data_IF_092808516852
#
_entry.id   IF_092808516852
#
_cell.length_a   1.000
_cell.length_b   1.000
_cell.length_c   1.000
_cell.angle_alpha   90.00
_cell.angle_beta   90.00
_cell.angle_gamma   90.00
#
_symmetry.space_group_name_H-M   'P 1'
#
loop_
_entity.id
_entity.type
_entity.pdbx_description
1 polymer ?
#
# COMPACT_ATOMS: atom_id res chain seq x y z
N UNK A 1 -0.16 14.27 7.52
CA UNK A 1 -0.79 13.92 6.53
C UNK A 1 0.29 13.49 5.77
N UNK A 2 0.43 12.43 4.77
CA UNK A 2 1.12 11.61 4.14
C UNK A 2 0.66 11.72 2.74
N UNK A 3 1.30 11.96 1.81
CA UNK A 3 1.17 12.39 0.59
C UNK A 3 1.02 10.78 -0.53
N UNK A 4 0.14 10.28 -1.00
CA UNK A 4 0.10 9.62 -2.29
C UNK A 4 0.02 9.56 -3.49
N UNK A 5 0.62 9.41 -4.33
CA UNK A 5 1.41 9.37 -5.61
C UNK A 5 0.46 8.42 -6.76
N UNK A 6 0.52 8.93 -7.59
CA UNK A 6 0.39 7.85 -9.16
C UNK A 6 2.18 7.67 -10.01
N UNK A 7 2.04 6.67 -10.29
CA UNK A 7 3.38 6.21 -11.13
C UNK A 7 3.49 6.79 -12.05
N UNK A 8 2.86 8.40 -12.54
CA UNK A 8 3.55 9.18 -13.01
C UNK A 8 4.25 10.65 -12.45
N UNK A 9 3.60 10.56 -10.97
CA UNK A 9 4.14 11.15 -9.99
C UNK A 9 5.62 10.86 -9.06
N UNK A 10 5.61 9.63 -9.26
CA UNK A 10 6.74 8.93 -8.58
C UNK A 10 7.69 8.66 -9.71
N UNK A 11 7.28 8.25 -10.74
CA UNK A 11 8.29 8.51 -12.02
C UNK A 11 8.88 9.68 -12.29
N UNK A 12 8.20 11.21 -11.99
CA UNK A 12 8.64 12.35 -11.95
C UNK A 12 9.59 12.65 -10.72
N UNK A 13 9.65 12.12 -9.86
CA UNK A 13 10.25 12.35 -8.40
C UNK A 13 11.49 11.11 -9.16
N UNK A 14 11.79 10.12 -9.21
CA UNK A 14 13.19 9.70 -9.55
C UNK A 14 13.74 10.06 -10.64
N UNK A 15 12.62 10.50 -11.60
CA UNK A 15 13.58 11.51 -12.57
C UNK A 15 14.62 12.83 -12.23
N UNK A 16 13.65 13.60 -11.21
CA UNK A 16 14.37 14.82 -10.61
C UNK A 16 15.56 14.14 -9.44
N UNK A 17 15.60 13.20 -8.87
CA UNK A 17 16.01 12.81 -7.90
C UNK A 17 17.73 12.76 -8.71
N UNK A 18 17.02 11.66 -9.91
CA UNK A 18 18.89 11.10 -10.62
C UNK A 18 19.25 12.36 -11.65
N UNK A 19 18.48 12.51 -12.53
CA UNK A 19 19.20 13.46 -13.48
C UNK A 19 19.47 15.01 -12.90
N UNK A 20 18.47 15.71 -12.09
CA UNK A 20 18.29 16.76 -11.76
C UNK A 20 19.57 16.88 -10.27
N UNK A 21 19.32 16.32 -9.31
CA UNK A 21 20.27 16.30 -8.36
C UNK A 21 21.60 15.27 -8.38
N UNK A 22 21.38 14.60 -9.25
CA UNK A 22 22.81 14.01 -9.68
C UNK A 22 22.63 12.63 -8.60
N UNK A 23 21.65 12.11 -8.24
CA UNK A 23 21.85 10.80 -7.23
C UNK A 23 21.68 9.25 -8.45
N UNK A 24 22.72 8.09 -8.47
CA UNK A 24 22.66 7.62 -8.92
C UNK A 24 21.57 6.46 -9.32
N UNK A 25 20.89 6.38 -10.10
CA UNK A 25 19.70 5.10 -9.83
C UNK A 25 20.15 3.72 -9.30
N UNK A 26 21.49 3.29 -9.59
CA UNK A 26 21.80 2.12 -8.77
C UNK A 26 21.69 2.11 -7.48
N UNK A 27 22.55 3.73 -7.05
CA UNK A 27 22.46 3.67 -5.46
C UNK A 27 21.09 3.51 -5.33
N UNK A 28 19.81 4.18 -5.31
CA UNK A 28 18.36 4.38 -5.26
C UNK A 28 17.71 2.85 -5.09
N UNK A 29 18.35 2.00 -6.62
CA UNK A 29 17.78 0.61 -6.61
C UNK A 29 18.46 -0.23 -5.24
N UNK A 30 19.70 -0.28 -5.25
CA UNK A 30 20.62 -0.26 -4.28
C UNK A 30 19.58 -0.39 -2.67
N UNK A 31 19.57 0.81 -2.43
CA UNK A 31 18.53 1.16 -0.88
C UNK A 31 17.49 0.33 -1.08
N UNK A 32 16.88 0.57 -2.29
CA UNK A 32 15.23 -0.34 -2.25
C UNK A 32 15.86 -1.86 -1.84
N UNK A 33 16.47 -2.39 -2.54
CA UNK A 33 16.56 -4.14 -2.27
C UNK A 33 17.05 -3.80 -0.88
N UNK A 34 17.83 -3.19 -0.26
CA UNK A 34 18.07 -3.70 1.35
C UNK A 34 16.85 -3.15 1.91
N UNK A 35 16.02 -2.32 1.50
CA UNK A 35 15.20 -2.11 2.76
C UNK A 35 14.17 -3.21 2.43
N UNK A 36 14.07 -3.64 1.12
CA UNK A 36 13.27 -5.09 1.19
C UNK A 36 14.06 -5.94 2.30
N UNK A 37 15.18 -6.20 1.59
CA UNK A 37 15.77 -7.07 2.60
C UNK A 37 15.82 -7.20 4.40
N UNK A 38 16.10 -5.55 4.36
CA UNK A 38 15.63 -5.77 5.83
C UNK A 38 14.33 -5.97 6.99
N UNK A 39 13.07 -5.35 5.62
CA UNK A 39 11.63 -6.34 6.23
C UNK A 39 11.33 -7.26 6.48
N UNK A 40 11.84 -8.25 5.12
CA UNK A 40 11.96 -9.88 4.99
C UNK A 40 12.42 -10.21 6.23
N UNK A 41 13.68 -10.22 6.65
CA UNK A 41 14.44 -10.24 8.06
C UNK A 41 13.88 -9.72 9.74
N UNK A 42 12.99 -8.50 9.72
CA UNK A 42 12.07 -8.30 10.27
C UNK A 42 10.87 -8.92 10.87
N UNK A 43 10.53 -9.46 9.74
CA UNK A 43 9.11 -10.36 9.56
C UNK A 43 8.55 -11.13 10.74
N UNK A 44 9.74 -11.95 11.08
CA UNK A 44 10.03 -12.74 12.60
C UNK A 44 9.81 -14.54 11.74
N UNK A 45 9.21 -14.86 11.14
CA UNK A 45 9.22 -16.09 10.25
C UNK A 45 10.94 -16.51 9.47
N UNK A 46 11.44 -17.63 10.05
CA UNK A 46 13.20 -17.63 9.77
C UNK A 46 13.06 -19.18 8.55
N UNK A 47 12.88 -18.88 7.66
CA UNK A 47 12.70 -19.70 6.48
C UNK A 47 14.56 -19.78 6.08
N UNK A 48 14.88 -20.54 5.32
CA UNK A 48 16.52 -20.79 4.86
C UNK A 48 16.26 -20.82 3.44
N UNK A 49 15.25 -20.46 3.14
CA UNK A 49 15.05 -20.99 1.60
C UNK A 49 14.21 -19.62 0.71
N UNK A 50 14.66 -18.75 0.16
CA UNK A 50 14.16 -17.53 -0.55
C UNK A 50 13.72 -18.04 -2.25
N UNK A 51 13.01 -17.51 -3.08
CA UNK A 51 12.58 -17.29 -4.10
C UNK A 51 12.15 -16.08 -4.63
N UNK A 52 12.69 -15.49 -5.35
CA UNK A 52 12.69 -14.04 -5.98
C UNK A 52 12.44 -14.09 -7.06
N UNK A 53 11.04 -13.81 -7.69
CA UNK A 53 10.88 -13.68 -9.22
C UNK A 53 11.29 -12.08 -9.48
N UNK A 54 11.82 -12.10 -10.45
CA UNK A 54 11.88 -10.45 -10.88
C UNK A 54 11.95 -10.68 -12.39
N UNK A 55 11.63 -9.48 -13.11
CA UNK A 55 11.26 -9.32 -14.60
C UNK A 55 12.68 -8.59 -14.83
N UNK A 56 12.01 -7.63 -15.98
CA UNK A 56 13.12 -6.85 -16.88
C UNK A 56 13.58 -5.79 -16.38
N UNK A 57 12.78 -5.04 -16.14
CA UNK A 57 12.56 -3.34 -15.83
C UNK A 57 13.65 -3.11 -13.83
N UNK A 58 13.30 -1.81 -13.65
CA UNK A 58 13.75 -1.32 -12.75
C UNK A 58 13.17 -2.30 -10.99
N UNK A 59 12.04 -2.36 -10.93
CA UNK A 59 11.53 -3.57 -10.03
C UNK A 59 12.49 -5.12 -10.20
N UNK A 60 12.58 -5.63 -11.06
CA UNK A 60 13.67 -6.55 -11.56
C UNK A 60 14.73 -6.16 -11.03
N UNK A 61 15.37 -5.38 -10.88
CA UNK A 61 16.41 -4.95 -10.98
C UNK A 61 16.63 -4.81 -9.22
N UNK A 62 15.68 -3.99 -8.63
CA UNK A 62 15.66 -4.35 -7.27
C UNK A 62 15.25 -5.67 -6.48
N UNK A 63 14.85 -6.59 -6.99
CA UNK A 63 14.80 -8.00 -7.23
C UNK A 63 15.93 -8.78 -7.34
N UNK A 64 16.75 -8.53 -8.09
CA UNK A 64 17.99 -9.20 -8.30
C UNK A 64 19.19 -8.36 -6.89
N UNK A 65 18.63 -6.94 -6.41
CA UNK A 65 19.76 -6.73 -5.43
C UNK A 65 19.17 -7.54 -4.02
N UNK A 66 17.93 -7.97 -3.94
CA UNK A 66 17.00 -8.67 -3.17
C UNK A 66 17.98 -10.03 -3.02
N UNK A 67 17.60 -10.47 -3.95
CA UNK A 67 18.02 -12.31 -4.04
C UNK A 67 19.81 -12.13 -3.85
N UNK A 68 20.87 -10.96 -4.24
CA UNK A 68 22.07 -11.13 -4.28
C UNK A 68 22.37 -10.94 -2.44
N UNK A 69 21.79 -9.83 -2.49
CA UNK A 69 21.69 -9.64 -0.99
C UNK A 69 21.60 -11.04 0.15
N UNK A 70 20.61 -11.30 0.11
CA UNK A 70 20.14 -12.68 0.91
C UNK A 70 21.21 -13.65 0.62
N UNK A 71 21.65 -13.60 -0.65
CA UNK A 71 22.94 -15.08 -0.99
C UNK A 71 23.74 -14.75 0.06
N UNK A 72 24.41 -13.76 -0.44
CA UNK A 72 25.60 -13.13 0.49
C UNK A 72 25.49 -12.89 1.99
N UNK A 73 24.40 -13.56 2.87
CA UNK A 73 24.50 -13.49 4.21
C UNK A 73 24.27 -14.75 4.32
N UNK A 74 24.44 -16.32 3.36
CA UNK A 74 23.90 -17.18 3.26
C UNK A 74 22.76 -17.90 3.31
N UNK A 75 21.52 -17.62 3.11
CA UNK A 75 20.18 -18.24 2.85
C UNK A 75 20.74 -18.71 1.78
N UNK A 76 19.77 -19.68 1.54
CA UNK A 76 19.02 -20.43 -0.06
C UNK A 76 18.39 -19.81 -0.35
N UNK A 77 18.76 -19.21 -1.90
CA UNK A 77 18.20 -18.05 -2.65
C UNK A 77 18.13 -18.88 -4.19
N UNK A 78 16.95 -18.78 -4.42
CA UNK A 78 16.82 -19.30 -6.04
C UNK A 78 16.00 -17.50 -7.02
N UNK A 79 16.87 -17.16 -7.74
CA UNK A 79 16.42 -16.12 -8.68
C UNK A 79 15.42 -16.35 -9.90
N UNK A 80 14.80 -16.26 -10.29
CA UNK A 80 13.92 -16.68 -11.59
C UNK A 80 13.95 -15.05 -12.55
N UNK A 81 14.43 -15.28 -13.28
CA UNK A 81 14.19 -14.13 -14.45
C UNK A 81 13.58 -14.46 -15.32
N UNK A 82 12.65 -13.40 -15.50
CA UNK A 82 11.50 -13.76 -16.51
C UNK A 82 11.46 -12.87 -17.69
N UNK A 83 12.48 -12.60 -17.69
CA UNK A 83 12.97 -11.58 -19.00
C UNK A 83 14.21 -12.20 -19.44
N UNK A 84 14.41 -11.99 -21.01
CA UNK A 84 15.58 -12.62 -21.45
C UNK A 84 16.73 -11.64 -21.25
N UNK A 85 17.85 -11.74 -20.83
CA UNK A 85 19.32 -10.53 -20.68
C UNK A 85 19.19 -9.86 -21.05
N UNK A 86 18.69 -9.82 -22.74
CA UNK A 86 19.23 -8.66 -23.75
C UNK A 86 18.22 -7.83 -23.47
N UNK A 87 16.77 -7.89 -22.86
CA UNK A 87 15.69 -6.71 -22.59
C UNK A 87 15.94 -6.28 -21.39
N UNK A 88 16.71 -6.57 -20.79
CA UNK A 88 16.85 -5.83 -19.36
C UNK A 88 17.53 -4.31 -19.07
N UNK A 89 16.39 -3.64 -18.42
CA UNK A 89 17.49 -2.08 -18.01
C UNK A 89 18.17 -1.92 -18.32
N UNK A 90 18.95 -0.99 -18.36
CA UNK A 90 20.52 -0.66 -18.06
C UNK A 90 20.61 -0.94 -16.77
N UNK A 91 20.19 -0.72 -15.43
CA UNK A 91 20.20 -0.95 -14.53
C UNK A 91 19.93 -2.61 -13.72
N UNK A 92 18.72 -2.74 -14.09
CA UNK A 92 18.81 -4.10 -14.21
C UNK A 92 19.77 -4.73 -14.71
N UNK A 93 19.95 -4.70 -15.95
CA UNK A 93 21.51 -5.72 -16.47
C UNK A 93 22.83 -5.07 -15.92
N UNK A 94 23.19 -4.25 -15.49
CA UNK A 94 23.96 -3.75 -14.24
C UNK A 94 23.80 -4.74 -13.40
N UNK A 95 22.95 -5.04 -12.42
CA UNK A 95 22.86 -5.87 -11.13
C UNK A 95 22.63 -7.02 -11.35
N UNK A 96 22.46 -7.01 -12.40
CA UNK A 96 22.38 -9.10 -12.83
C UNK A 96 23.57 -9.30 -13.32
N UNK A 97 24.32 -8.64 -13.77
CA UNK A 97 26.22 -9.29 -14.00
C UNK A 97 26.66 -9.43 -12.56
N UNK A 98 26.24 -8.48 -11.91
CA UNK A 98 26.82 -8.49 -10.35
C UNK A 98 26.30 -9.59 -9.60
N UNK A 99 25.12 -9.66 -9.73
CA UNK A 99 24.77 -11.21 -8.67
C UNK A 99 25.21 -12.05 -9.99
N UNK A 100 25.70 -12.72 -11.25
CA UNK A 100 26.44 -13.80 -11.46
C UNK A 100 28.03 -13.58 -11.02
N UNK A 101 28.62 -12.43 -10.97
CA UNK A 101 29.56 -12.78 -10.27
C UNK A 101 29.84 -13.01 -8.33
N UNK A 102 28.70 -12.92 -8.25
CA UNK A 102 28.16 -13.34 -6.74
C UNK A 102 28.15 -15.37 -7.08
N UNK A 103 27.85 -14.95 -7.81
CA UNK A 103 27.23 -16.68 -8.02
C UNK A 103 26.07 -17.04 -7.48
N UNK A 104 25.70 -16.25 -7.75
CA UNK A 104 23.75 -16.20 -7.70
C UNK A 104 22.90 -17.61 -8.19
N UNK A 105 22.61 -18.61 -7.61
CA UNK A 105 21.74 -19.54 -8.70
C UNK A 105 20.70 -18.99 -9.60
N UNK A 106 20.81 -18.37 -10.12
CA UNK A 106 19.89 -17.40 -11.40
C UNK A 106 19.45 -18.85 -12.37
N UNK A 107 17.53 -19.09 -13.27
CA UNK A 107 17.32 -19.34 -13.57
C UNK A 107 16.44 -19.00 -14.61
N UNK A 108 16.47 -18.88 -15.69
CA UNK A 108 15.25 -17.98 -16.92
C UNK A 108 13.56 -18.85 -17.37
N UNK A 109 13.87 -20.58 -16.45
CA UNK A 109 12.80 -20.93 -16.57
C UNK A 109 12.03 -21.20 -15.21
N UNK A 110 10.48 -20.62 -15.02
CA UNK A 110 10.30 -20.52 -13.68
C UNK A 110 9.66 -21.78 -13.27
N UNK A 111 9.14 -22.37 -11.80
CA UNK A 111 9.25 -23.51 -11.36
C UNK A 111 7.64 -23.62 -12.59
N UNK A 112 7.64 -25.00 -12.53
CA UNK A 112 6.06 -25.52 -12.95
C UNK A 112 4.96 -26.09 -12.22
N UNK A 113 5.45 -26.36 -11.01
CA UNK A 113 4.16 -26.66 -9.67
C UNK A 113 4.69 -25.75 -8.38
N UNK A 114 3.77 -25.60 -8.01
CA UNK A 114 3.14 -24.65 -6.53
C UNK A 114 4.01 -25.18 -5.73
N UNK A 115 4.29 -26.66 -5.82
CA UNK A 115 5.10 -27.39 -4.63
C UNK A 115 6.35 -27.21 -4.36
N UNK A 116 7.38 -26.42 -5.34
CA UNK A 116 8.09 -26.28 -5.78
C UNK A 116 8.72 -24.75 -4.69
N UNK A 117 7.28 -24.45 -4.37
CA UNK A 117 7.50 -22.77 -3.73
C UNK A 117 7.43 -23.28 -2.40
N UNK A 118 7.09 -24.27 -1.85
CA UNK A 118 6.39 -24.37 -0.52
C UNK A 118 7.51 -24.27 0.54
N UNK A 119 7.21 -23.96 1.71
CA UNK A 119 8.13 -23.75 2.66
C UNK A 119 9.71 -22.61 2.18
N UNK A 120 9.53 -21.94 1.86
CA UNK A 120 10.25 -20.75 1.29
C UNK A 120 9.22 -19.33 1.55
N UNK A 121 10.57 -17.90 1.35
CA UNK A 121 9.78 -16.82 1.10
C UNK A 121 9.72 -16.71 0.12
N UNK A 122 8.62 -16.19 -0.61
CA UNK A 122 8.62 -15.49 -2.41
C UNK A 122 8.56 -14.04 -2.45
N UNK A 123 9.67 -13.71 -3.05
CA UNK A 123 9.37 -11.98 -3.34
C UNK A 123 9.64 -11.76 -4.99
N UNK A 124 8.05 -11.33 -4.62
CA UNK A 124 7.38 -10.69 -6.07
C UNK A 124 8.37 -9.18 -6.63
N UNK A 125 9.50 -9.66 -7.30
CA UNK A 125 9.56 -8.34 -8.05
C UNK A 125 9.56 -8.32 -9.49
N UNK A 126 8.62 -8.70 -10.57
CA UNK A 126 8.16 -9.15 -11.43
C UNK A 126 7.88 -7.87 -12.21
N UNK A 127 6.58 -6.72 -11.64
CA UNK A 127 6.41 -5.78 -12.63
C UNK A 127 5.74 -4.30 -11.18
N UNK A 128 6.68 -3.46 -11.00
CA UNK A 128 6.40 -2.67 -10.18
C UNK A 128 5.24 -1.20 -11.18
N UNK A 129 5.19 -0.12 -10.68
CA UNK A 129 4.90 0.97 -11.55
C UNK A 129 4.93 1.47 -13.00
N UNK A 130 5.57 0.54 -13.75
CA UNK A 130 5.65 0.42 -15.20
C UNK A 130 4.57 -0.20 -15.65
N UNK A 131 3.60 -1.27 -14.98
CA UNK A 131 2.42 -1.85 -15.39
C UNK A 131 1.07 -1.19 -16.10
N UNK A 132 1.31 -1.22 -17.71
CA UNK A 132 0.73 -0.30 -18.49
C UNK A 132 -0.58 -0.79 -19.35
N UNK A 133 -0.74 -2.31 -19.16
CA UNK A 133 -1.60 -3.33 -19.94
C UNK A 133 -2.07 -4.79 -18.64
N UNK A 134 -2.81 -5.25 -19.10
CA UNK A 134 -3.20 -6.73 -18.74
C UNK A 134 -1.74 -7.45 -18.69
N UNK A 135 -1.81 -8.21 -17.16
CA UNK A 135 -0.78 -9.35 -17.57
C UNK A 135 -1.61 -10.05 -18.31
N UNK A 136 -0.08 -11.22 -19.07
CA UNK A 136 -0.57 -11.96 -20.36
C UNK A 136 0.43 -12.98 -20.03
N UNK A 137 0.37 -14.03 -20.68
CA UNK A 137 1.19 -15.40 -20.96
C UNK A 137 1.89 -16.09 -19.76
N UNK A 138 3.43 -15.99 -19.85
CA UNK A 138 4.11 -16.36 -18.96
C UNK A 138 3.95 -15.84 -17.65
N UNK A 139 3.23 -14.68 -17.63
CA UNK A 139 3.96 -13.84 -16.31
C UNK A 139 2.25 -13.86 -15.30
N UNK A 140 1.33 -14.24 -16.14
CA UNK A 140 -0.06 -14.60 -15.83
C UNK A 140 0.23 -16.27 -15.05
N UNK A 141 0.82 -17.07 -15.48
CA UNK A 141 0.65 -18.30 -15.45
C UNK A 141 1.84 -18.38 -13.89
N UNK A 142 2.78 -17.52 -13.90
CA UNK A 142 3.74 -16.83 -12.46
C UNK A 142 2.67 -16.72 -11.23
N UNK A 143 2.03 -15.46 -11.64
CA UNK A 143 1.21 -15.26 -10.82
C UNK A 143 0.23 -15.73 -9.70
N UNK A 144 -0.28 -16.68 -11.18
CA UNK A 144 -1.40 -17.46 -10.19
C UNK A 144 -0.15 -19.41 -9.81
N UNK A 145 0.92 -19.25 -10.15
CA UNK A 145 1.98 -20.26 -9.15
C UNK A 145 2.18 -19.66 -7.91
N UNK A 146 2.60 -18.54 -8.00
CA UNK A 146 2.92 -17.65 -6.71
C UNK A 146 1.72 -17.57 -5.51
N UNK A 147 0.50 -17.72 -6.01
CA UNK A 147 -0.81 -17.36 -5.28
C UNK A 147 -0.86 -18.79 -4.69
N UNK A 148 -0.91 -19.85 -5.51
CA UNK A 148 -1.52 -21.41 -4.94
C UNK A 148 -0.14 -21.72 -4.37
N UNK A 149 1.11 -21.27 -4.05
CA UNK A 149 2.11 -21.65 -3.41
C UNK A 149 2.35 -22.26 -1.51
N UNK A 150 0.74 -20.99 -1.31
CA UNK A 150 0.75 -21.47 0.37
C UNK A 150 1.80 -20.67 1.07
N UNK A 151 2.55 -20.14 0.69
CA UNK A 151 4.36 -19.45 0.97
C UNK A 151 3.97 -17.69 1.15
N UNK A 152 4.63 -17.54 1.92
CA UNK A 152 4.42 -15.94 2.24
C UNK A 152 4.87 -15.24 1.43
N UNK A 153 4.45 -14.20 0.94
CA UNK A 153 4.89 -13.49 -0.82
C UNK A 153 5.11 -11.83 -0.35
N UNK A 154 6.27 -11.45 -0.26
CA UNK A 154 6.63 -10.08 -0.13
C UNK A 154 6.46 -9.45 -1.58
N UNK A 155 6.21 -8.51 -1.94
CA UNK A 155 5.73 -7.43 -3.64
C UNK A 155 6.91 -6.30 -2.68
N UNK A 156 7.70 -6.13 -3.96
CA UNK A 156 8.48 -5.04 -4.37
C UNK A 156 7.74 -3.94 -5.20
N UNK A 157 7.70 -2.76 -3.98
CA UNK A 157 6.98 -1.80 -4.77
C UNK A 157 5.37 -1.50 -4.88
N UNK A 158 4.83 -2.52 -5.71
CA UNK A 158 3.63 -2.71 -5.86
C UNK A 158 3.39 -3.99 -5.84
N UNK A 159 2.38 -4.99 -5.56
CA UNK A 159 2.05 -6.20 -6.03
C UNK A 159 1.31 -6.68 -7.59
N UNK A 160 2.75 -7.45 -8.01
CA UNK A 160 2.62 -7.43 -9.37
C UNK A 160 1.18 -7.74 -10.27
N UNK A 161 0.80 -6.87 -11.15
CA UNK A 161 -0.88 -7.47 -12.05
C UNK A 161 -1.42 -6.36 -10.89
N UNK A 162 -1.50 -4.92 -10.31
CA UNK A 162 -2.18 -4.07 -9.31
C UNK A 162 -1.65 -2.38 -10.24
N UNK A 163 -2.35 -2.02 -10.94
CA UNK A 163 -2.33 -0.44 -11.54
C UNK A 163 -2.23 0.16 -10.43
N UNK A 164 -1.20 0.45 -10.05
CA UNK A 164 -0.74 1.53 -8.84
C UNK A 164 -1.22 3.16 -8.54
N UNK A 165 -2.14 3.51 -10.27
CA UNK A 165 -3.18 4.84 -10.07
C UNK A 165 -4.60 4.37 -9.39
N UNK A 166 -5.29 3.35 -9.87
CA UNK A 166 -6.56 3.27 -9.80
C UNK A 166 -6.90 1.87 -8.72
N UNK A 167 -5.63 0.97 -8.04
CA UNK A 167 -6.06 0.00 -7.63
C UNK A 167 -6.90 -1.41 -8.12
N UNK A 168 -7.12 -1.36 -9.95
CA UNK A 168 -7.84 -2.33 -10.32
C UNK A 168 -6.84 -3.65 -11.04
N UNK A 169 -6.98 -4.91 -10.50
CA UNK A 169 -6.62 -5.89 -11.04
C UNK A 169 -6.50 -5.79 -12.47
N UNK A 170 -5.05 -5.47 -13.16
CA UNK A 170 -4.91 -5.85 -14.81
C UNK A 170 -4.39 -7.16 -14.72
N UNK A 171 -5.68 -8.09 -15.22
CA UNK A 171 -5.59 -9.38 -15.54
C UNK A 171 -5.48 -10.23 -14.09
N UNK A 172 -4.29 -10.97 -13.57
CA UNK A 172 -4.52 -11.58 -12.35
C UNK A 172 -3.69 -10.55 -11.47
N UNK A 173 -3.26 -10.74 -10.19
CA UNK A 173 -2.52 -10.03 -9.09
C UNK A 173 -1.68 -11.15 -8.59
N UNK A 174 -0.76 -10.60 -7.88
CA UNK A 174 -0.16 -11.72 -6.86
C UNK A 174 -0.63 -10.59 -5.52
N UNK A 175 -1.23 -11.98 -4.20
CA UNK A 175 -1.71 -11.72 -3.43
C UNK A 175 -0.39 -11.10 -2.35
N UNK A 176 0.07 -10.21 -1.63
CA UNK A 176 1.12 -9.97 -0.81
C UNK A 176 0.55 -10.33 0.39
N UNK A 177 1.13 -11.20 1.51
CA UNK A 177 1.49 -11.03 2.65
C UNK A 177 1.78 -9.26 3.11
N UNK A 178 2.81 -9.45 2.91
CA UNK A 178 3.69 -7.90 2.98
C UNK A 178 4.08 -6.90 1.65
N UNK A 179 4.11 -6.09 1.48
CA UNK A 179 4.09 -4.98 -0.07
C UNK A 179 5.58 -4.12 0.62
N UNK A 180 6.71 -3.64 0.39
CA UNK A 180 7.68 -2.78 0.59
C UNK A 180 7.61 -1.71 -0.67
N UNK A 181 7.04 -0.42 -0.28
CA UNK A 181 7.12 0.74 -1.30
C UNK A 181 8.23 1.63 -0.85
N UNK A 182 8.51 2.54 -2.19
CA UNK A 182 9.70 3.58 -1.70
C UNK A 182 9.23 4.52 -1.99
N UNK A 183 9.66 5.19 -0.75
CA UNK A 183 9.58 7.30 -0.93
C UNK A 183 7.89 7.30 -0.59
N UNK A 184 6.94 7.26 -1.26
CA UNK A 184 5.36 7.28 -0.82
C UNK A 184 4.83 6.19 -1.55
N UNK A 185 3.67 5.77 -0.98
CA UNK A 185 2.52 4.91 -1.41
C UNK A 185 2.22 5.37 -2.55
N UNK A 186 1.61 4.36 -3.05
CA UNK A 186 0.83 4.50 -4.69
C UNK A 186 -0.31 4.42 -4.36
N UNK A 187 -1.65 4.81 -5.12
CA UNK A 187 -2.73 4.75 -4.75
C UNK A 187 -3.34 3.19 -4.82
N UNK A 188 -2.89 2.40 -5.68
CA UNK A 188 -3.34 1.05 -5.72
C UNK A 188 -3.17 0.33 -4.45
N UNK A 189 -2.08 0.98 -3.84
CA UNK A 189 -2.44 0.50 -2.12
C UNK A 189 -3.25 0.64 -1.62
N UNK A 190 -3.58 1.75 -1.68
CA UNK A 190 -5.00 1.94 -0.78
C UNK A 190 -6.22 1.79 -1.36
N UNK A 191 -6.75 2.20 -2.66
CA UNK A 191 -7.32 1.86 -3.29
C UNK A 191 -8.11 0.29 -3.49
N UNK A 192 -9.88 0.10 -3.24
CA UNK A 192 -10.17 -1.17 -3.77
C UNK A 192 -10.27 -1.55 -5.14
N UNK A 193 -10.04 -2.75 -5.42
CA UNK A 193 -9.50 -3.84 -4.41
C UNK A 193 -8.21 -4.15 -4.36
N UNK A 194 -7.17 -3.25 -5.00
CA UNK A 194 -5.78 -3.34 -4.59
C UNK A 194 -5.04 -3.52 -3.60
N UNK A 195 -5.77 -2.70 -2.37
CA UNK A 195 -5.62 -2.79 -0.71
C UNK A 195 -5.46 -3.84 -0.18
N UNK A 196 -6.40 -5.40 -0.86
CA UNK A 196 -6.73 -6.54 -0.61
C UNK A 196 -5.83 -7.07 -1.21
N UNK A 197 -4.80 -6.92 -2.48
CA UNK A 197 -3.53 -7.66 -2.57
C UNK A 197 -2.38 -7.14 -2.13
N UNK A 198 -2.29 -5.79 -1.01
CA UNK A 198 -1.10 -5.24 -0.62
C UNK A 198 -0.81 -6.32 0.38
N UNK A 199 -1.61 -6.11 1.15
CA UNK A 199 -1.44 -7.15 2.76
C UNK A 199 -0.64 -5.69 3.49
N UNK A 200 0.50 -5.94 4.44
CA UNK A 200 0.75 -5.19 5.47
C UNK A 200 1.96 -4.00 4.12
N UNK A 201 1.53 -2.79 4.53
CA UNK A 201 2.47 -1.91 3.68
C UNK A 201 3.50 -1.68 4.72
N UNK A 202 4.75 -1.35 4.10
CA UNK A 202 5.89 -0.82 4.41
C UNK A 202 6.36 0.58 3.45
N UNK A 203 6.35 1.51 4.14
CA UNK A 203 6.72 2.76 3.12
C UNK A 203 8.45 3.03 3.06
N UNK A 204 8.82 2.80 2.50
CA UNK A 204 10.91 3.01 2.92
C UNK A 204 11.56 4.40 2.59
N UNK A 205 11.73 4.53 2.70
CA UNK A 205 12.95 5.94 2.51
C UNK A 205 14.17 5.24 2.40
N UNK A 206 14.14 5.44 0.72
CA UNK A 206 15.80 4.99 0.08
C UNK A 206 16.33 6.07 -0.70
N UNK A 207 15.65 7.17 -0.07
CA UNK A 207 16.93 8.62 -0.32
C UNK A 207 16.29 9.73 -1.11
N UNK A 208 15.22 9.74 -1.13
CA UNK A 208 14.12 10.97 -2.17
C UNK A 208 14.35 12.09 -1.07
N UNK A 209 14.65 12.90 -1.65
CA UNK A 209 14.78 14.22 -0.65
C UNK A 209 13.26 14.95 0.05
N UNK A 210 13.53 15.11 0.84
CA UNK A 210 12.08 15.20 1.68
C UNK A 210 11.02 16.34 0.87
N UNK A 211 11.94 17.34 0.69
CA UNK A 211 10.85 18.55 -0.41
C UNK A 211 10.27 17.86 -1.71
N UNK A 212 11.06 16.76 -2.35
CA UNK A 212 10.49 16.54 -3.25
C UNK A 212 9.45 15.32 -2.96
N UNK A 213 8.91 14.28 -1.58
CA UNK A 213 7.91 14.14 -1.42
C UNK A 213 7.42 14.48 0.01
N UNK A 214 7.20 16.03 0.32
CA UNK A 214 6.41 16.40 0.90
C UNK A 214 5.35 16.98 0.36
N UNK A 215 4.29 17.44 1.65
CA UNK A 215 2.60 17.50 1.26
C UNK A 215 2.21 18.32 0.84
N UNK A 216 3.10 19.67 0.46
CA UNK A 216 2.99 20.86 -0.33
C UNK A 216 2.61 20.91 -1.84
N UNK A 217 2.92 20.38 -2.36
CA UNK A 217 3.06 19.65 -3.33
C UNK A 217 2.10 18.77 -4.27
N UNK A 218 1.13 17.82 -2.85
CA UNK A 218 0.46 16.47 -3.23
C UNK A 218 -1.28 16.56 -3.40
N UNK A 219 -1.57 16.28 -4.26
CA UNK A 219 -3.54 16.53 -3.87
C UNK A 219 -4.02 15.84 -3.46
N UNK A 220 -3.24 14.09 -3.31
CA UNK A 220 -3.75 13.22 -2.67
C UNK A 220 -3.08 12.86 -1.50
N UNK A 221 -3.63 12.82 -0.21
CA UNK A 221 -3.51 12.59 1.31
C UNK A 221 -3.92 11.44 1.80
N UNK A 222 -2.91 10.67 2.67
CA UNK A 222 -3.02 9.57 3.02
C UNK A 222 -3.77 10.17 4.86
N UNK A 223 -4.78 10.26 5.75
CA UNK A 223 -4.77 10.54 7.00
C UNK A 223 -4.30 9.34 7.79
N UNK A 224 -3.34 9.50 8.56
CA UNK A 224 -2.61 9.18 9.61
C UNK A 224 -3.72 9.48 10.95
N UNK A 225 -3.38 8.41 12.00
CA UNK A 225 -3.79 8.77 13.45
C UNK A 225 -3.23 9.76 13.81
N UNK A 226 -2.18 10.41 13.82
CA UNK A 226 -1.50 11.52 14.57
C UNK A 226 -2.27 12.32 13.92
N UNK A 227 -2.81 12.91 12.36
CA UNK A 227 -3.64 13.68 11.97
C UNK A 227 -4.73 14.02 12.43
N UNK A 228 -5.33 12.56 12.94
CA UNK A 228 -7.08 12.72 13.34
C UNK A 228 -6.59 13.42 14.80
N UNK A 229 -5.76 13.44 15.07
CA UNK A 229 -5.56 13.75 17.17
C UNK A 229 -5.26 14.99 17.11
N UNK A 230 -4.39 15.76 15.90
CA UNK A 230 -4.67 17.31 15.33
C UNK A 230 -5.96 17.85 15.48
N UNK A 231 -6.79 17.40 14.65
CA UNK A 231 -7.85 18.11 14.02
C UNK A 231 -9.27 17.38 15.25
N UNK A 232 -9.15 16.99 15.97
CA UNK A 232 -9.93 17.43 17.53
C UNK A 232 -9.47 18.34 17.90
N UNK A 233 -10.83 19.17 18.46
CA UNK A 233 -10.83 20.27 19.14
C UNK A 233 -10.75 20.17 20.41
N UNK A 234 -9.73 21.24 21.01
CA UNK A 234 -9.25 21.46 22.70
C UNK A 234 -10.60 21.32 23.35
N UNK A 235 -10.44 20.83 24.56
CA UNK A 235 -12.27 21.59 25.49
C UNK A 235 -11.21 21.95 26.57
N UNK A 236 -11.56 23.36 27.01
CA UNK A 236 -11.70 23.90 28.38
C UNK A 236 -12.65 23.30 29.15
N UNK A 237 -12.13 23.84 30.58
CA UNK A 237 -12.71 22.99 31.90
C UNK A 237 -13.08 24.38 32.02
N UNK A 238 -13.39 25.80 31.77
CA UNK A 238 -14.56 26.55 31.99
C UNK A 238 -15.49 26.38 30.56
N UNK A 239 -16.37 25.72 31.11
CA UNK A 239 -17.20 25.56 29.61
C UNK A 239 -18.31 25.33 29.81
N UNK A 240 -19.40 25.22 29.06
CA UNK A 240 -20.86 24.77 29.13
C UNK A 240 -21.58 24.54 27.42
N UNK A 241 -22.48 23.56 27.87
CA UNK A 241 -23.00 23.46 26.54
C UNK A 241 -23.58 24.11 25.14
N UNK A 242 -23.42 25.77 25.10
CA UNK A 242 -22.89 26.48 24.49
C UNK A 242 -21.83 26.18 23.76
N UNK A 243 -20.92 26.12 24.34
CA UNK A 243 -19.42 26.42 23.93
C UNK A 243 -19.43 25.41 23.40
N UNK A 244 -20.00 24.52 22.77
CA UNK A 244 -19.94 23.43 21.82
C UNK A 244 -20.68 23.23 21.07
N UNK A 245 -21.48 24.33 20.48
CA UNK A 245 -22.66 24.54 19.60
C UNK A 245 -23.59 23.57 19.86
N UNK A 246 -24.56 24.10 19.42
CA UNK A 246 -26.18 23.09 18.89
C UNK A 246 -26.51 22.42 17.29
N UNK A 247 -26.11 21.49 17.57
CA UNK A 247 -26.67 20.95 16.16
C UNK A 247 -27.47 20.34 16.14
N UNK A 248 -28.90 21.03 14.94
CA UNK A 248 -29.72 20.17 14.01
C UNK A 248 -29.77 19.15 13.12
N UNK A 249 -30.26 18.01 13.80
CA UNK A 249 -30.22 16.79 12.48
C UNK A 249 -31.55 16.47 11.89
N UNK A 250 -31.62 16.67 10.49
CA UNK A 250 -32.83 16.97 9.99
C UNK A 250 -32.41 15.14 9.19
N UNK A 251 -34.01 14.91 9.30
CA UNK A 251 -33.94 13.51 8.91
C UNK A 251 -34.72 12.43 9.36
N UNK A 252 -34.57 10.89 8.92
CA UNK A 252 -35.72 10.21 9.38
C UNK A 252 -36.59 9.97 8.52
N UNK A 253 -37.64 9.37 8.33
CA UNK A 253 -38.76 8.92 7.99
C UNK A 253 -39.37 7.46 8.72
N UNK A 254 -40.55 7.32 8.25
CA UNK A 254 -41.25 5.68 8.52
C UNK A 254 -40.54 4.99 8.04
N UNK A 255 -40.27 4.16 9.05
CA UNK A 255 -39.44 2.92 8.30
C UNK A 255 -37.43 3.01 8.61
N UNK A 256 -37.12 4.54 8.62
CA UNK A 256 -35.97 4.96 8.75
C UNK A 256 -35.70 5.67 9.87
N UNK A 257 -36.37 5.88 10.90
CA UNK A 257 -35.84 5.95 12.14
C UNK A 257 -34.81 6.45 12.64
N UNK A 258 -34.17 5.08 12.84
CA UNK A 258 -32.68 4.47 12.90
C UNK A 258 -31.61 5.79 12.57
N UNK A 259 -31.83 6.31 10.81
CA UNK A 259 -30.71 7.09 11.06
C UNK A 259 -30.64 8.48 11.50
N UNK A 260 -31.84 9.13 11.85
CA UNK A 260 -31.68 10.12 12.68
C UNK A 260 -31.35 9.81 14.10
N UNK A 261 -31.69 8.97 15.16
CA UNK A 261 -31.61 8.78 16.12
C UNK A 261 -29.95 7.74 16.31
N UNK A 262 -29.12 7.41 15.23
CA UNK A 262 -27.79 7.02 15.28
C UNK A 262 -27.26 8.55 14.65
N UNK A 263 -26.99 9.25 14.13
CA UNK A 263 -26.82 10.48 13.63
C UNK A 263 -26.97 11.28 15.00
N UNK A 264 -28.01 12.09 15.50
CA UNK A 264 -27.97 12.24 16.49
C UNK A 264 -27.11 12.04 17.74
N UNK A 265 -27.03 10.83 18.15
CA UNK A 265 -25.97 10.16 19.18
C UNK A 265 -24.76 10.15 18.92
N UNK A 266 -24.65 9.87 17.60
CA UNK A 266 -23.03 9.93 16.85
C UNK A 266 -22.45 11.74 17.55
N UNK A 267 -23.70 12.35 17.14
CA UNK A 267 -23.11 14.33 17.17
C UNK A 267 -22.34 14.44 19.48
N UNK A 268 -23.63 13.43 19.66
CA UNK A 268 -23.30 13.79 21.44
C UNK A 268 -22.35 13.47 21.70
N UNK A 269 -21.96 12.20 21.28
CA UNK A 269 -20.89 11.05 21.62
C UNK A 269 -19.54 11.66 21.10
N UNK A 270 -19.35 12.51 19.60
CA UNK A 270 -18.26 13.15 19.72
C UNK A 270 -18.02 14.55 19.93
N UNK A 271 -19.41 15.22 20.80
CA UNK A 271 -19.07 16.05 21.68
C UNK A 271 -19.62 17.68 21.48
N UNK A 272 -20.62 17.50 20.70
CA UNK A 272 -21.88 18.64 20.17
C UNK A 272 -22.72 19.26 21.56
N UNK A 273 -22.51 20.35 21.88
CA UNK A 273 -22.92 20.65 23.68
C UNK A 273 -24.67 20.74 23.28
N UNK A 274 -25.00 20.58 22.70
CA UNK A 274 -26.46 20.44 22.39
C UNK A 274 -26.84 19.68 21.16
N UNK A 275 -27.78 19.02 21.12
CA UNK A 275 -28.14 18.24 19.83
C UNK A 275 -29.81 18.02 19.67
N UNK A 276 -30.46 18.81 18.76
CA UNK A 276 -32.08 18.46 18.08
C UNK A 276 -32.35 17.97 17.11
N UNK A 277 -33.16 16.53 17.30
CA UNK A 277 -33.28 15.65 15.95
C UNK A 277 -35.01 16.02 15.84
N UNK A 278 -35.02 16.23 13.95
CA UNK A 278 -36.00 16.55 13.40
C UNK A 278 -36.47 16.00 12.30
N UNK A 279 -37.98 15.72 11.86
CA UNK A 279 -38.43 15.22 10.96
C UNK A 279 -39.78 15.23 11.17
N UNK A 280 -40.84 15.03 10.28
CA UNK A 280 -42.17 14.76 10.73
C UNK A 280 -42.81 14.64 11.92
N UNK A 281 -44.10 15.17 11.84
CA UNK A 281 -44.39 14.52 13.97
C UNK A 281 -44.81 13.33 13.97
N UNK A 282 -45.10 11.98 13.38
CA UNK A 282 -45.41 10.94 13.24
C UNK A 282 -43.98 10.30 13.76
N UNK A 283 -42.89 10.58 12.69
CA UNK A 283 -41.44 10.10 13.11
C UNK A 283 -40.43 10.04 14.41
N UNK A 284 -41.01 12.16 14.53
CA UNK A 284 -40.49 12.40 15.70
C UNK A 284 -41.12 11.98 17.01
N UNK A 285 -42.48 11.40 17.27
CA UNK A 285 -43.05 10.96 18.11
C UNK A 285 -43.02 9.04 18.50
N UNK A 286 -42.47 8.77 16.90
CA UNK A 286 -42.18 7.10 17.00
C UNK A 286 -40.87 6.77 17.68
N UNK A 287 -40.05 7.98 18.06
CA UNK A 287 -38.41 8.18 18.48
C UNK A 287 -38.63 8.70 19.91
N UNK A 288 -39.62 9.12 20.45
CA UNK A 288 -39.58 10.19 21.50
C UNK A 288 -39.10 8.91 22.71
N UNK A 289 -39.54 7.68 22.83
CA UNK A 289 -39.64 6.96 23.51
C UNK A 289 -38.35 6.42 23.73
N UNK A 290 -37.44 7.08 23.06
CA UNK A 290 -35.64 5.92 22.47
C UNK A 290 -35.03 7.08 22.43
N UNK A 291 -35.11 7.74 22.87
CA UNK A 291 -34.19 9.14 23.11
C UNK A 291 -34.10 9.85 24.48
N UNK A 292 -33.03 9.94 25.19
CA UNK A 292 -33.22 10.75 26.47
C UNK A 292 -32.51 11.96 26.92
N UNK A 293 -31.33 12.14 25.92
CA UNK A 293 -30.23 13.15 26.06
C UNK A 293 -30.50 13.87 24.74
N UNK A 294 -31.07 13.63 23.50
CA UNK A 294 -31.21 14.37 22.00
C UNK A 294 -32.47 15.71 22.64
N UNK A 295 -32.88 16.90 22.15
CA UNK A 295 -33.86 17.39 22.17
C UNK A 295 -35.08 16.91 20.67
N UNK A 296 -36.07 17.52 20.29
CA UNK A 296 -37.08 17.22 19.40
C UNK A 296 -37.46 18.01 18.63
N UNK A 297 -37.57 18.50 17.37
CA UNK A 297 -38.55 19.15 16.83
C UNK A 297 -39.07 19.00 15.58
N UNK A 298 -40.35 18.43 15.45
CA UNK A 298 -41.34 18.82 14.50
C UNK A 298 -41.12 19.15 13.50
N UNK A 299 -41.81 18.89 12.52
CA UNK A 299 -41.75 19.99 11.20
C UNK A 299 -42.37 19.57 10.18
#
# INVERSE_FOLDING_TARGET
MLPVVTADKMREIDRVTIETLGMPSLVLMERAGLAVVKRILEWGERPERFVVFSGGGNNGGDGIVIARELHNRGYSVKLYLLSPPERLSPDCKKEFDIAREYRLPISTSPPRSARSLEGCIIVDAIIGTGLNKPLKDKIDQVVNLINRSGSPVFSVDIPTGISSDTGEVMGSAVMADVTVTFGLPKRGHLLPPGNEYTGSLFIEDIGFPSFLTGGADHNTLLLKKEDAVELIPYRTKDSYKGTYGHLLVLGGSRGKTGALMLSGRAALRTGSGLVTLSSDAETIQSIAPSILEEMTLPL
#
